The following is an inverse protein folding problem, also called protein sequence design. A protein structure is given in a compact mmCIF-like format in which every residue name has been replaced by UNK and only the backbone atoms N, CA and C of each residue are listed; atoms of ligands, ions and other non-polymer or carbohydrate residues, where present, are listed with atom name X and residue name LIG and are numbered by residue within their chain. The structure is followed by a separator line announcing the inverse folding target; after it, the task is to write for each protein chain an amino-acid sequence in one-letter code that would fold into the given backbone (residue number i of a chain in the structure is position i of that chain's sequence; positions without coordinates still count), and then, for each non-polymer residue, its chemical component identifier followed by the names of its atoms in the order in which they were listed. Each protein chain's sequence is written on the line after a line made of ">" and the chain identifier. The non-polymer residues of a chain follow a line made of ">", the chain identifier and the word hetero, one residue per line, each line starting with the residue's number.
data_IF_710224718370
#
_entry.id   IF_710224718370
#
_cell.length_a   1.000
_cell.length_b   1.000
_cell.length_c   1.000
_cell.angle_alpha   90.00
_cell.angle_beta   90.00
_cell.angle_gamma   90.00
#
_symmetry.space_group_name_H-M   'P 1'
#
loop_
_entity.id
_entity.type
_entity.pdbx_description
1 polymer ?
#
# COMPACT_ATOMS: atom_id res chain seq x y z
N UNK A 1 -22.37 24.07 -7.85
CA UNK A 1 -21.81 24.78 -6.80
C UNK A 1 -19.64 24.07 -6.81
N UNK A 2 -19.00 24.82 -6.75
CA UNK A 2 -17.62 24.15 -6.67
C UNK A 2 -17.09 23.52 -5.66
N UNK A 3 -17.65 21.98 -5.48
CA UNK A 3 -17.10 21.40 -4.26
C UNK A 3 -15.54 21.25 -4.45
N UNK A 4 -15.07 21.79 -4.02
CA UNK A 4 -13.22 21.79 -4.00
C UNK A 4 -12.69 20.78 -3.58
N UNK A 5 -12.98 19.52 -3.78
CA UNK A 5 -12.82 18.27 -3.17
C UNK A 5 -11.30 18.19 -3.89
N UNK A 6 -10.63 18.53 -2.76
CA UNK A 6 -9.00 17.78 -2.73
C UNK A 6 -9.13 16.17 -3.44
N UNK A 7 -8.45 16.31 -4.45
CA UNK A 7 -8.61 14.99 -5.28
C UNK A 7 -7.44 14.25 -4.99
N UNK A 8 -6.73 14.25 -3.95
CA UNK A 8 -5.46 13.54 -3.30
C UNK A 8 -5.44 13.96 -1.69
N UNK A 9 -4.96 13.16 -1.13
CA UNK A 9 -4.25 13.24 0.34
C UNK A 9 -2.64 13.29 0.58
N UNK A 10 -1.90 13.93 0.63
CA UNK A 10 -0.46 13.68 1.13
C UNK A 10 -0.74 13.38 2.22
N UNK A 11 0.34 11.97 2.09
CA UNK A 11 1.22 10.88 3.17
C UNK A 11 1.90 11.52 3.74
N UNK A 12 3.43 11.43 3.01
CA UNK A 12 4.57 12.37 3.20
C UNK A 12 5.17 13.07 2.33
N UNK A 13 5.77 13.55 3.04
CA UNK A 13 6.23 14.68 1.98
C UNK A 13 7.87 15.09 2.58
N UNK A 14 9.03 15.09 1.28
CA UNK A 14 10.13 15.87 2.17
C UNK A 14 11.18 16.10 0.60
N UNK A 15 12.05 16.67 0.94
CA UNK A 15 13.10 16.95 -0.35
C UNK A 15 13.13 15.96 -1.04
N UNK A 16 12.89 14.52 -0.81
CA UNK A 16 13.52 13.17 -1.55
C UNK A 16 12.67 12.17 -1.69
N UNK A 17 11.45 12.35 -0.90
CA UNK A 17 10.41 11.59 -1.53
C UNK A 17 8.98 12.05 -1.41
N UNK A 18 8.12 11.89 -1.65
CA UNK A 18 6.38 12.30 -1.68
C UNK A 18 5.78 10.97 -1.94
N UNK A 19 4.37 10.81 -1.07
CA UNK A 19 4.14 9.25 -0.92
C UNK A 19 2.25 10.09 -0.76
N UNK A 20 1.16 9.77 -1.85
CA UNK A 20 0.16 10.60 -1.79
C UNK A 20 -0.77 9.38 -2.11
N UNK A 21 -2.15 9.79 -1.56
CA UNK A 21 -3.55 8.86 -2.24
C UNK A 21 -4.47 9.55 -2.96
N UNK A 22 -4.16 9.11 -4.36
CA UNK A 22 -5.04 9.90 -4.90
C UNK A 22 -6.97 8.91 -5.43
N UNK A 23 -7.89 9.95 -5.56
CA UNK A 23 -9.57 9.41 -5.37
C UNK A 23 -10.43 9.72 -6.21
N UNK A 24 -9.36 10.80 -7.41
CA UNK A 24 -10.23 11.57 -8.25
C UNK A 24 -11.28 10.70 -9.13
N UNK A 25 -10.64 9.47 -9.49
CA UNK A 25 -11.27 8.62 -10.75
C UNK A 25 -10.87 7.54 -10.46
N UNK A 26 -11.57 6.26 -10.95
CA UNK A 26 -11.01 4.94 -11.24
C UNK A 26 -9.52 4.96 -11.74
N UNK A 27 -8.67 4.03 -11.28
CA UNK A 27 -7.42 4.14 -11.06
C UNK A 27 -7.37 2.38 -11.99
N UNK A 28 -8.37 1.66 -12.00
CA UNK A 28 -8.38 0.03 -12.06
C UNK A 28 -7.72 0.04 -13.20
N UNK A 29 -8.10 0.93 -14.04
CA UNK A 29 -8.02 1.34 -15.68
C UNK A 29 -6.36 0.90 -16.21
N UNK A 30 -5.42 1.27 -15.17
CA UNK A 30 -4.05 1.54 -15.48
C UNK A 30 -3.18 -0.10 -14.65
N UNK A 31 -4.08 -0.99 -13.79
CA UNK A 31 -3.68 -2.14 -13.92
C UNK A 31 -2.83 -2.81 -14.83
N UNK A 32 -1.53 -3.59 -13.91
CA UNK A 32 -0.47 -3.98 -15.08
C UNK A 32 0.08 -3.23 -16.24
N UNK A 33 0.66 -1.81 -15.83
CA UNK A 33 0.58 -1.15 -16.95
C UNK A 33 2.04 0.63 -15.93
N UNK A 34 3.08 -0.30 -17.29
CA UNK A 34 4.09 1.45 -16.68
C UNK A 34 3.33 2.50 -17.90
N UNK A 35 3.15 4.00 -17.58
CA UNK A 35 2.27 4.77 -18.31
C UNK A 35 3.56 5.90 -18.08
N UNK A 36 3.30 6.74 -18.25
CA UNK A 36 4.05 8.36 -18.29
C UNK A 36 2.70 9.05 -17.03
N UNK A 37 3.38 9.77 -17.10
CA UNK A 37 2.92 10.83 -15.77
C UNK A 37 1.33 11.00 -16.09
N UNK A 38 0.66 10.43 -14.66
CA UNK A 38 -0.88 10.62 -14.59
C UNK A 38 -1.22 11.52 -14.04
N UNK A 39 -0.32 12.30 -12.95
CA UNK A 39 -0.82 13.09 -12.01
C UNK A 39 -0.79 14.24 -12.40
N UNK A 40 -1.41 15.35 -13.37
CA UNK A 40 -0.72 16.81 -13.74
C UNK A 40 -0.83 17.52 -12.62
N UNK A 41 -1.13 17.57 -11.65
CA UNK A 41 -0.57 18.16 -10.02
C UNK A 41 1.11 17.47 -10.20
N UNK A 42 1.39 16.69 -10.51
CA UNK A 42 2.79 16.33 -10.09
C UNK A 42 3.94 16.35 -11.01
N UNK A 43 4.25 17.60 -11.85
CA UNK A 43 5.68 16.89 -12.66
C UNK A 43 6.78 16.48 -12.39
N UNK A 44 6.96 16.47 -11.26
CA UNK A 44 8.18 15.42 -10.58
C UNK A 44 8.21 13.88 -11.00
N UNK A 45 7.26 13.38 -11.21
CA UNK A 45 6.96 12.12 -11.93
C UNK A 45 7.45 12.32 -13.64
N UNK A 46 7.85 10.91 -13.74
CA UNK A 46 7.96 10.61 -15.05
C UNK A 46 7.50 9.17 -15.45
N UNK A 47 6.90 8.16 -15.01
CA UNK A 47 6.31 7.10 -14.68
C UNK A 47 6.16 6.65 -13.95
N UNK A 48 4.28 5.93 -13.91
CA UNK A 48 3.92 5.73 -13.15
C UNK A 48 3.79 4.23 -13.38
N UNK A 49 3.99 3.14 -12.27
CA UNK A 49 4.15 1.70 -12.23
C UNK A 49 3.00 0.86 -11.49
N UNK A 50 1.90 0.56 -12.22
CA UNK A 50 0.95 -0.27 -11.67
C UNK A 50 1.76 -1.77 -11.78
N UNK A 51 1.39 -2.49 -10.72
CA UNK A 51 1.53 -4.12 -11.28
C UNK A 51 -0.49 -4.64 -11.43
N UNK A 52 0.00 -5.78 -11.97
CA UNK A 52 -1.32 -6.52 -11.44
C UNK A 52 -1.01 -7.46 -10.17
N UNK A 53 -1.77 -6.81 -9.33
CA UNK A 53 -1.89 -7.51 -7.94
C UNK A 53 -2.85 -8.63 -8.12
N UNK A 54 -2.30 -9.61 -7.39
CA UNK A 54 -3.06 -11.26 -7.33
C UNK A 54 -3.26 -11.63 -5.72
N UNK A 55 -2.87 -10.60 -5.06
CA UNK A 55 -3.00 -10.64 -3.60
C UNK A 55 -1.95 -11.83 -2.90
N UNK A 56 -0.67 -11.86 -3.47
CA UNK A 56 0.53 -12.60 -2.86
C UNK A 56 1.33 -11.61 -2.29
N UNK A 57 2.25 -12.61 -1.33
CA UNK A 57 3.26 -11.41 -0.65
C UNK A 57 4.54 -11.66 -1.97
N UNK A 58 4.34 -11.60 -3.41
CA UNK A 58 5.41 -11.44 -4.18
C UNK A 58 6.00 -10.18 -4.49
N UNK A 59 7.40 -9.61 -4.21
CA UNK A 59 7.79 -8.36 -4.82
C UNK A 59 8.40 -8.53 -5.96
N UNK A 60 8.50 -7.69 -6.43
CA UNK A 60 9.39 -6.97 -7.92
C UNK A 60 9.80 -5.76 -7.15
N UNK A 61 11.66 -6.01 -8.73
CA UNK A 61 12.33 -4.72 -8.26
C UNK A 61 11.87 -3.93 -9.77
N UNK A 62 11.66 -3.14 -9.63
CA UNK A 62 11.55 -2.34 -10.99
C UNK A 62 13.02 -1.83 -11.78
N UNK A 63 12.66 -2.23 -12.84
CA UNK A 63 14.37 -2.33 -13.57
C UNK A 63 15.45 -3.20 -13.28
N UNK A 64 15.01 -4.23 -12.35
CA UNK A 64 15.80 -5.30 -12.37
C UNK A 64 15.76 -6.62 -13.06
N UNK A 65 14.52 -7.17 -12.33
CA UNK A 65 13.90 -8.35 -12.47
C UNK A 65 12.38 -7.93 -12.44
N UNK A 66 11.93 -7.24 -12.84
CA UNK A 66 10.56 -6.88 -13.08
C UNK A 66 9.32 -7.52 -13.43
N UNK A 67 8.45 -8.02 -13.09
CA UNK A 67 6.81 -8.60 -13.00
C UNK A 67 6.06 -8.47 -12.68
N UNK A 68 4.75 -8.07 -13.73
CA UNK A 68 3.67 -7.36 -13.35
C UNK A 68 2.99 -8.31 -12.35
N UNK A 69 3.13 -9.31 -12.18
CA UNK A 69 2.30 -10.19 -11.29
C UNK A 69 2.82 -10.51 -9.47
N UNK A 70 2.91 -9.41 -8.87
CA UNK A 70 3.05 -8.66 -7.76
C UNK A 70 2.53 -8.59 -7.47
N UNK A 71 2.35 -8.42 -5.64
CA UNK A 71 1.95 -6.94 -5.31
C UNK A 71 2.14 -6.42 -4.17
N UNK A 72 4.02 -6.46 -4.02
CA UNK A 72 4.20 -5.45 -4.35
C UNK A 72 5.60 -5.04 -5.06
N UNK A 73 5.72 -3.74 -5.25
CA UNK A 73 7.13 -3.62 -5.90
C UNK A 73 8.21 -2.86 -5.23
N UNK A 74 9.57 -2.82 -5.87
CA UNK A 74 10.34 -1.68 -4.85
C UNK A 74 11.61 -1.15 -6.03
N UNK A 75 12.20 0.35 -5.75
CA UNK A 75 13.00 0.78 -6.22
C UNK A 75 13.89 1.81 -5.29
N UNK A 76 14.57 2.56 -5.99
CA UNK A 76 15.59 3.73 -5.48
C UNK A 76 15.65 5.05 -6.86
N UNK A 77 15.16 4.37 -8.41
CA UNK A 77 14.83 5.35 -9.11
C UNK A 77 14.50 6.59 -8.70
N UNK A 78 14.98 7.98 -9.10
CA UNK A 78 14.06 8.73 -9.15
C UNK A 78 13.23 9.23 -10.16
N UNK A 79 12.08 10.15 -9.74
CA UNK A 79 10.79 10.52 -10.66
C UNK A 79 10.11 9.45 -10.76
N UNK A 80 10.30 7.66 -10.58
CA UNK A 80 9.33 7.00 -10.85
C UNK A 80 8.35 6.74 -9.72
N UNK A 81 6.47 6.62 -10.37
CA UNK A 81 5.74 6.60 -8.50
C UNK A 81 5.67 4.90 -9.45
N UNK A 82 5.70 4.04 -7.64
CA UNK A 82 5.23 3.41 -7.08
C UNK A 82 3.91 3.26 -6.72
N UNK A 83 2.72 2.26 -8.05
CA UNK A 83 1.14 3.07 -7.66
C UNK A 83 0.24 1.44 -7.45
N UNK A 84 -0.14 1.88 -6.08
CA UNK A 84 -0.86 0.26 -5.44
C UNK A 84 -2.31 0.82 -5.66
N UNK A 85 -3.03 -0.18 -6.68
CA UNK A 85 -4.38 0.06 -6.55
C UNK A 85 -5.02 -0.79 -5.16
N UNK A 86 -6.43 0.25 -4.66
CA UNK A 86 -6.99 -0.42 -3.58
C UNK A 86 -8.47 -0.23 -3.84
N UNK A 87 -9.64 -0.86 -3.01
CA UNK A 87 -10.75 -0.54 -2.48
C UNK A 87 -10.77 -1.87 -1.12
N UNK A 88 -10.78 -1.06 -0.25
CA UNK A 88 -10.89 -2.05 1.31
C UNK A 88 -9.10 -2.61 1.48
N UNK A 89 -8.51 -3.40 0.65
CA UNK A 89 -7.18 -4.00 0.93
C UNK A 89 -6.21 -2.75 1.10
N UNK A 90 -5.02 -3.03 2.43
CA UNK A 90 -4.10 -2.12 2.88
C UNK A 90 -2.87 -1.70 1.71
N UNK A 91 -2.76 -0.07 1.28
CA UNK A 91 -2.02 0.23 1.15
C UNK A 91 -0.63 0.37 2.22
N UNK A 92 0.61 -0.29 2.01
CA UNK A 92 1.35 0.02 2.50
C UNK A 92 2.65 0.74 1.50
N UNK A 93 2.89 1.53 2.03
CA UNK A 93 4.32 2.46 1.11
C UNK A 93 5.74 2.67 2.35
N UNK A 94 6.62 2.23 2.08
CA UNK A 94 7.77 2.13 2.70
C UNK A 94 9.13 3.67 2.24
N UNK A 95 9.49 3.86 2.76
CA UNK A 95 10.71 5.06 2.72
C UNK A 95 11.73 4.05 3.22
N UNK A 96 12.86 4.23 2.84
CA UNK A 96 14.01 4.52 3.43
C UNK A 96 14.94 5.35 3.47
N UNK A 97 14.86 6.36 4.53
CA UNK A 97 15.47 7.91 4.38
C UNK A 97 17.00 7.79 4.17
N UNK A 98 18.03 6.63 4.31
CA UNK A 98 19.41 6.77 4.36
C UNK A 98 19.72 6.47 2.94
N UNK A 99 19.08 5.28 2.49
CA UNK A 99 19.26 4.65 1.17
C UNK A 99 18.61 5.01 0.09
N UNK A 100 17.59 5.77 0.29
CA UNK A 100 16.76 6.05 -0.72
C UNK A 100 16.37 5.44 -1.21
N UNK A 101 15.47 4.73 -0.94
CA UNK A 101 14.70 3.22 -1.31
C UNK A 101 13.37 3.51 -1.00
N UNK A 102 12.50 3.29 -1.87
CA UNK A 102 10.89 2.90 -1.90
C UNK A 102 10.93 1.89 -2.01
N UNK A 103 9.19 1.60 -1.13
CA UNK A 103 8.66 0.53 -1.92
C UNK A 103 6.95 0.87 -1.85
N UNK A 104 5.96 -0.11 -2.33
CA UNK A 104 4.55 0.17 -2.85
C UNK A 104 4.41 -1.45 -2.38
N UNK A 105 3.22 -1.36 -1.11
CA UNK A 105 3.10 -3.24 -1.15
C UNK A 105 1.15 -2.83 -0.99
N UNK A 106 0.71 -3.99 -1.64
CA UNK A 106 -1.19 -4.25 -1.75
C UNK A 106 -1.41 -5.18 -0.38
N UNK A 107 -1.16 -4.75 0.83
CA UNK A 107 -1.70 -6.03 1.51
C UNK A 107 -2.86 -5.94 1.80
N UNK A 108 -3.76 -7.17 0.85
CA UNK A 108 -4.82 -7.11 1.34
C UNK A 108 -4.63 -8.65 2.49
N UNK A 109 -5.61 -9.26 2.53
CA UNK A 109 -5.92 -10.80 3.65
C UNK A 109 -5.10 -11.61 3.27
N UNK A 110 -4.61 -11.84 2.35
CA UNK A 110 -3.96 -13.09 1.91
C UNK A 110 -2.11 -12.33 2.13
N UNK A 111 -1.71 -11.70 1.34
CA UNK A 111 -0.70 -10.93 1.94
C UNK A 111 -0.43 -10.57 3.31
N UNK A 112 -1.29 -9.76 3.82
CA UNK A 112 -1.00 -9.30 5.02
C UNK A 112 -0.99 -11.23 5.76
N UNK A 113 -1.53 -12.14 5.90
CA UNK A 113 -1.19 -13.45 6.34
C UNK A 113 -0.10 -14.10 6.10
N UNK A 114 0.33 -13.75 4.66
CA UNK A 114 1.68 -14.37 4.40
C UNK A 114 2.92 -13.22 4.64
N UNK A 115 2.68 -12.38 5.29
CA UNK A 115 3.75 -11.28 5.69
C UNK A 115 3.91 -10.76 4.89
N UNK A 116 3.49 -10.02 3.53
CA UNK A 116 4.20 -9.14 2.56
C UNK A 116 5.08 -8.00 3.01
N UNK A 117 4.88 -7.51 4.04
CA UNK A 117 5.73 -6.35 4.97
C UNK A 117 6.94 -7.35 4.87
N UNK A 118 7.22 -8.54 5.34
CA UNK A 118 8.68 -8.98 5.72
C UNK A 118 9.23 -9.26 4.31
N UNK A 119 8.43 -9.48 3.25
CA UNK A 119 9.07 -9.92 1.62
C UNK A 119 9.44 -8.85 1.36
N UNK A 120 8.64 -7.42 1.63
CA UNK A 120 9.50 -6.45 0.68
C UNK A 120 10.87 -5.85 1.74
N UNK A 121 10.94 -6.07 3.20
CA UNK A 121 11.86 -5.41 4.02
C UNK A 121 13.07 -6.51 3.58
N UNK A 122 13.00 -7.96 3.46
CA UNK A 122 13.69 -8.84 2.66
C UNK A 122 14.68 -8.40 1.68
N UNK A 123 13.64 -7.88 0.45
CA UNK A 123 13.93 -7.51 -0.90
C UNK A 123 14.91 -6.34 -0.42
N UNK A 124 14.35 -4.86 0.11
CA UNK A 124 15.18 -3.76 0.28
C UNK A 124 16.12 -4.32 0.74
N UNK A 125 16.19 -4.79 2.00
CA UNK A 125 17.62 -5.48 2.62
C UNK A 125 19.03 -5.50 1.60
N UNK A 126 18.51 -6.55 0.67
CA UNK A 126 19.33 -7.49 -0.38
C UNK A 126 19.54 -6.22 -1.50
N UNK A 127 18.72 -5.99 -1.76
CA UNK A 127 18.92 -4.61 -3.05
C UNK A 127 19.75 -2.99 -2.59
N UNK A 128 19.45 -2.90 -1.86
CA UNK A 128 19.65 -1.38 -1.26
C UNK A 128 20.09 -1.46 -0.29
N UNK A 129 20.79 -1.87 1.00
CA UNK A 129 21.21 -2.02 1.88
C UNK A 129 20.26 -1.55 3.21
N UNK A 130 19.02 -1.89 2.76
CA UNK A 130 17.99 -1.41 3.85
C UNK A 130 18.22 -1.46 4.96
N UNK A 131 18.17 -1.00 6.40
CA UNK A 131 17.88 -1.14 7.62
C UNK A 131 16.57 -0.43 8.49
N UNK A 132 16.16 -1.57 8.65
CA UNK A 132 14.57 -1.78 9.34
C UNK A 132 14.70 -0.28 10.46
N UNK A 133 15.40 0.30 11.38
CA UNK A 133 15.33 1.50 12.15
C UNK A 133 15.23 3.01 11.20
N UNK A 134 15.35 2.41 9.84
CA UNK A 134 15.40 4.35 8.84
C UNK A 134 14.09 3.64 8.18
N UNK A 135 13.49 2.69 7.91
CA UNK A 135 12.01 2.45 7.37
C UNK A 135 10.90 3.30 8.07
N UNK A 136 10.52 4.13 7.72
CA UNK A 136 9.35 4.51 7.39
C UNK A 136 7.92 3.83 7.16
N UNK A 137 7.32 3.23 7.69
CA UNK A 137 5.97 2.81 6.88
C UNK A 137 4.97 3.35 6.91
N UNK A 138 4.34 3.76 6.28
CA UNK A 138 3.01 4.51 5.69
C UNK A 138 1.72 3.49 5.45
N UNK A 139 0.67 3.07 6.18
CA UNK A 139 -0.29 2.57 6.04
C UNK A 139 -1.46 3.39 5.66
N UNK A 140 -1.96 3.63 4.43
CA UNK A 140 -2.35 4.79 3.65
C UNK A 140 -3.95 3.86 3.76
N UNK A 141 -4.86 4.60 3.27
CA UNK A 141 -6.94 4.38 3.65
C UNK A 141 -6.58 2.64 3.22
N UNK A 142 -7.62 1.83 4.36
CA UNK A 142 -7.94 0.48 3.69
C UNK A 142 -9.12 0.29 4.88
N UNK A 143 -9.79 -0.86 4.86
CA UNK A 143 -10.71 -1.20 5.45
C UNK A 143 -10.53 -1.73 7.24
N UNK A 144 -11.32 -0.45 7.59
CA UNK A 144 -11.19 -1.08 9.30
C UNK A 144 -11.79 -1.83 9.72
N UNK A 145 -11.15 -2.21 10.99
CA UNK A 145 -11.86 -3.58 11.79
C UNK A 145 -13.26 -3.57 11.79
N UNK A 146 -13.89 -2.67 12.21
CA UNK A 146 -15.44 -2.65 12.53
C UNK A 146 -15.94 -2.66 11.37
N UNK A 147 -15.80 -2.26 10.13
CA UNK A 147 -16.47 -2.98 8.95
C UNK A 147 -15.69 -4.09 7.94
N UNK A 148 -14.64 -4.56 8.14
CA UNK A 148 -13.78 -6.05 8.27
C UNK A 148 -14.49 -7.54 8.97
N UNK A 149 -15.86 -7.49 8.90
CA UNK A 149 -16.35 -8.76 9.07
C UNK A 149 -15.44 -10.41 8.03
N UNK A 150 -15.48 -11.21 8.79
CA UNK A 150 -15.06 -12.43 7.86
C UNK A 150 -15.65 -13.75 8.43
N UNK A 151 -15.41 -14.89 7.43
CA UNK A 151 -16.79 -15.75 7.69
C UNK A 151 -16.04 -17.15 6.93
N UNK A 152 -17.04 -18.66 7.57
CA UNK A 152 -16.01 -19.47 6.86
C UNK A 152 -14.66 -20.19 7.66
N UNK A 153 -14.06 -20.65 6.47
CA UNK A 153 -12.87 -21.17 6.22
C UNK A 153 -11.88 -20.17 6.95
N UNK A 154 -12.26 -18.92 6.63
CA UNK A 154 -10.91 -17.58 6.63
C UNK A 154 -11.39 -17.42 8.11
N UNK A 155 -12.74 -16.87 8.93
CA UNK A 155 -12.59 -16.88 10.48
C UNK A 155 -11.97 -17.97 11.15
N UNK A 156 -12.51 -19.00 10.83
CA UNK A 156 -11.74 -20.54 11.44
C UNK A 156 -10.45 -20.25 11.54
N UNK A 157 -9.79 -19.73 10.74
CA UNK A 157 -8.02 -20.14 10.33
C UNK A 157 -7.05 -18.47 11.13
N UNK A 158 -8.39 -17.18 10.99
CA UNK A 158 -7.94 -16.58 11.94
C UNK A 158 -8.23 -16.67 13.17
N UNK A 159 -9.32 -17.47 13.79
CA UNK A 159 -8.88 -17.93 15.48
C UNK A 159 -7.92 -18.35 15.69
N UNK A 160 -7.54 -19.15 14.78
CA UNK A 160 -5.94 -20.27 15.17
C UNK A 160 -5.05 -19.52 14.99
N UNK A 161 -4.88 -18.40 13.59
CA UNK A 161 -3.46 -18.35 13.93
C UNK A 161 -3.69 -16.45 14.04
N UNK A 162 -4.26 -15.94 14.38
CA UNK A 162 -4.41 -14.39 14.42
C UNK A 162 -5.60 -13.71 15.65
N UNK A 163 -6.13 -15.06 16.17
CA UNK A 163 -6.59 -14.79 17.68
C UNK A 163 -6.88 -12.96 18.15
N UNK A 164 -5.22 -12.43 18.60
CA UNK A 164 -5.09 -11.10 19.13
C UNK A 164 -5.61 -10.46 17.91
N UNK A 165 -5.51 -10.82 16.99
CA UNK A 165 -6.16 -9.34 15.75
C UNK A 165 -8.19 -9.90 15.09
N UNK A 166 -8.35 -10.49 15.72
CA UNK A 166 -9.60 -10.62 15.67
C UNK A 166 -10.66 -10.91 16.80
N UNK A 167 -11.61 -9.61 16.44
CA UNK A 167 -12.55 -9.50 17.32
C UNK A 167 -14.26 -9.84 16.87
N UNK A 168 -14.41 -11.06 17.46
CA UNK A 168 -15.55 -11.94 17.28
C UNK A 168 -15.86 -12.77 15.73
N UNK A 169 -16.06 -11.75 14.78
CA UNK A 169 -15.46 -12.33 13.38
C UNK A 169 -14.81 -11.32 12.71
N UNK A 170 -14.81 -10.15 12.99
CA UNK A 170 -14.43 -9.03 12.97
C UNK A 170 -12.46 -9.05 12.83
N UNK A 171 -11.73 -8.79 11.23
CA UNK A 171 -10.30 -8.47 11.55
C UNK A 171 -9.91 -7.37 11.34
N UNK A 172 -9.18 -7.13 12.16
CA UNK A 172 -7.96 -5.98 12.30
C UNK A 172 -6.49 -6.27 11.53
N UNK A 173 -7.07 -6.16 9.75
CA UNK A 173 -5.33 -5.75 9.76
C UNK A 173 -4.48 -5.09 9.78
N UNK A 174 -5.32 -3.90 9.79
CA UNK A 174 -3.86 -2.42 10.53
C UNK A 174 -3.17 -2.67 11.65
N UNK A 175 -4.32 -3.58 12.64
CA UNK A 175 -3.02 -3.90 13.86
C UNK A 175 -2.49 -4.90 13.74
N UNK A 176 -2.51 -5.67 12.72
CA UNK A 176 -1.56 -7.11 12.30
C UNK A 176 -0.15 -6.42 11.20
N UNK A 177 -0.91 -5.48 10.78
CA UNK A 177 0.52 -4.75 9.94
C UNK A 177 1.30 -4.24 11.02
N UNK A 178 1.05 -3.51 11.75
CA UNK A 178 1.22 -2.61 13.13
C UNK A 178 2.08 -3.99 13.59
N UNK A 179 1.74 -4.77 14.00
CA UNK A 179 2.39 -5.83 15.34
C UNK A 179 3.65 -6.38 14.02
N UNK A 180 3.43 -6.70 12.84
CA UNK A 180 4.21 -7.33 11.77
C UNK A 180 5.72 -5.98 11.71
N UNK A 181 5.29 -5.05 11.35
CA UNK A 181 5.75 -4.25 11.48
C UNK A 181 6.98 -3.99 12.80
N UNK A 182 7.20 -3.65 14.21
CA UNK A 182 6.97 -3.76 15.27
C UNK A 182 7.97 -4.86 15.69
N UNK A 183 7.85 -6.23 14.80
CA UNK A 183 8.48 -7.04 14.76
C UNK A 183 9.66 -7.53 14.12
N UNK A 184 9.59 -6.63 12.91
CA UNK A 184 10.79 -6.21 12.22
C UNK A 184 11.64 -5.17 12.66
N UNK A 185 11.41 -4.62 13.82
CA UNK A 185 12.01 -3.49 14.61
C UNK A 185 11.72 -1.94 13.44
N UNK A 186 10.69 -1.96 12.72
CA UNK A 186 10.28 -0.86 11.90
C UNK A 186 10.14 0.17 13.15
N UNK A 187 10.65 1.00 13.15
CA UNK A 187 9.95 2.03 14.54
C UNK A 187 8.82 3.09 13.87
N UNK A 188 8.85 4.07 12.95
CA UNK A 188 8.54 4.44 12.66
C UNK A 188 7.65 4.56 11.80
N UNK A 189 6.24 3.93 11.97
CA UNK A 189 4.86 3.61 11.68
C UNK A 189 3.87 4.65 12.13
N UNK A 190 3.45 5.12 10.51
CA UNK A 190 2.87 6.22 10.59
C UNK A 190 1.05 5.11 9.60
N UNK A 191 -0.07 5.24 10.49
CA UNK A 191 -1.22 4.77 9.51
C UNK A 191 -2.02 6.34 10.07
N UNK A 192 -2.54 6.70 8.29
CA UNK A 192 -3.41 7.83 8.38
C UNK A 192 -5.29 7.66 8.74
N UNK A 193 -5.30 6.16 9.62
CA UNK A 193 -6.54 5.75 10.55
C UNK A 193 -7.48 6.68 9.54
N UNK A 194 -7.89 5.89 8.33
CA UNK A 194 -9.13 6.11 7.37
C UNK A 194 -9.58 4.88 7.22
N UNK A 195 -11.08 4.96 6.95
CA UNK A 195 -11.52 3.93 6.39
C UNK A 195 -12.08 3.93 5.23
N UNK A 196 -12.04 3.06 4.37
CA UNK A 196 -12.28 3.35 2.73
C UNK A 196 -14.04 3.04 2.57
N UNK A 197 -14.36 2.23 3.47
CA UNK A 197 -16.06 2.11 3.72
C UNK A 197 -16.89 3.26 3.79
N UNK A 198 -16.15 3.69 5.15
CA UNK A 198 -16.86 4.92 5.87
C UNK A 198 -16.81 6.22 5.32
N UNK A 199 -15.76 6.50 4.53
CA UNK A 199 -15.50 7.53 3.72
C UNK A 199 -16.06 7.74 2.54
N UNK A 200 -16.89 8.55 2.13
CA UNK A 200 -17.45 8.59 0.47
C UNK A 200 -16.81 9.11 -0.61
N UNK A 201 -15.49 9.75 -0.23
CA UNK A 201 -14.25 9.99 -1.21
C UNK A 201 -13.90 8.75 -1.47
N UNK A 202 -13.83 7.43 -1.10
CA UNK A 202 -13.28 6.17 -1.25
C UNK A 202 -14.07 4.89 -2.03
N UNK A 203 -13.62 4.10 -2.88
CA UNK A 203 -14.53 2.87 -3.25
C UNK A 203 -13.64 1.78 -2.10
N UNK A 204 -14.55 1.18 -2.30
CA UNK A 204 -14.77 0.44 -1.04
C UNK A 204 -15.59 -1.30 -1.67
N UNK A 205 -14.71 -2.55 -1.99
CA UNK A 205 -15.71 -3.11 -2.45
C UNK A 205 -16.74 -3.86 -1.71
N UNK A 206 -16.61 -4.08 -0.38
CA UNK A 206 -17.18 -4.58 0.95
C UNK A 206 -18.66 -3.70 1.11
N UNK A 207 -18.47 -2.47 0.77
CA UNK A 207 -20.03 -1.82 0.46
C UNK A 207 -20.47 -1.62 -0.59
N UNK A 208 -19.99 -2.20 -1.56
CA UNK A 208 -21.25 -2.52 -2.99
C UNK A 208 -20.30 -2.96 -4.11
N UNK A 209 -19.37 -3.93 -4.03
CA UNK A 209 -18.93 -4.74 -4.34
C UNK A 209 -18.62 -4.12 -6.21
N UNK A 210 -17.50 -2.63 -5.62
CA UNK A 210 -16.87 -2.22 -7.22
C UNK A 210 -15.77 -2.67 -7.53
N UNK A 211 -15.51 -2.38 -9.18
CA UNK A 211 -14.32 -2.86 -9.59
C UNK A 211 -13.44 -2.02 -9.38
N UNK A 212 -13.88 -0.54 -9.18
CA UNK A 212 -13.21 0.46 -9.15
C UNK A 212 -12.05 0.69 -8.12
N UNK A 213 -10.82 1.33 -8.29
CA UNK A 213 -9.76 1.48 -7.33
C UNK A 213 -9.19 2.56 -7.17
N UNK A 214 -9.17 3.08 -6.22
CA UNK A 214 -8.13 4.39 -5.79
C UNK A 214 -6.67 3.87 -5.92
N UNK A 215 -5.85 4.73 -5.85
CA UNK A 215 -4.25 4.58 -5.73
C UNK A 215 -3.27 5.31 -4.54
N UNK A 216 -2.84 4.37 -3.78
CA UNK A 216 -1.67 5.03 -2.93
C UNK A 216 -0.35 5.04 -3.96
N UNK A 217 0.56 5.88 -3.74
CA UNK A 217 1.34 6.11 -4.66
C UNK A 217 2.70 6.84 -3.48
N UNK A 218 4.03 6.21 -3.78
CA UNK A 218 5.00 6.56 -3.72
C UNK A 218 5.90 6.59 -4.68
N UNK A 219 6.94 7.86 -4.66
CA UNK A 219 8.54 8.02 -5.17
C UNK A 219 9.21 9.00 -4.97
N UNK A 220 10.39 8.65 -5.55
CA UNK A 220 11.73 9.31 -4.99
C UNK A 220 11.58 10.99 -5.97
N UNK A 221 12.14 12.20 -5.40
CA UNK A 221 12.13 13.09 -5.90
C UNK A 221 13.48 13.11 -6.90
N UNK A 222 13.29 13.96 -7.60
CA UNK A 222 14.93 14.51 -8.66
C UNK A 222 15.89 15.11 -7.57
#
# INVERSE_FOLDING_TARGET
>A
MATNRQDHITLLENDFVKAFMAFDRDYNVFRAKIHGNIFPWENSITKCVFLDQIHSNIITHYNKDFSFNADGVISNEKSIALCILSADCLPLLLYDDENKAIAALHSGRKGCFENILKEAVLNMQESFNTQTKNLKLIISAGICAKNYEISGKILDYSKENFAPFLHENKLNLKALVKFQAKELGIKNIFDINLCTFDDERFFSYRKNQTTKRITSVIYLKD
#
